data_IF_297868422609
#
_entry.id   IF_297868422609
#
_cell.length_a   1.000
_cell.length_b   1.000
_cell.length_c   1.000
_cell.angle_alpha   90.00
_cell.angle_beta   90.00
_cell.angle_gamma   90.00
#
_symmetry.space_group_name_H-M   'P 1'
#
loop_
_entity.id
_entity.type
_entity.pdbx_description
1 polymer ?
#
# COMPACT_ATOMS: atom_id res chain seq x y z
N UNK A 1 24.98 -1.17 1.14
CA UNK A 1 23.70 -0.07 0.38
C UNK A 1 24.33 0.91 0.12
N UNK A 2 24.68 1.55 0.52
CA UNK A 2 25.37 3.30 0.54
C UNK A 2 25.90 3.72 -0.52
N UNK A 3 26.73 2.46 -1.13
CA UNK A 3 28.58 2.33 -2.11
C UNK A 3 27.32 2.69 -3.51
N UNK A 4 26.47 1.06 -3.41
CA UNK A 4 25.89 0.58 -4.33
C UNK A 4 24.99 1.99 -4.99
N UNK A 5 24.55 2.42 -4.02
CA UNK A 5 22.84 3.68 -4.46
C UNK A 5 24.09 4.64 -5.19
N UNK A 6 25.36 5.02 -4.68
CA UNK A 6 25.80 5.87 -4.39
C UNK A 6 26.48 5.70 -6.36
N UNK A 7 27.17 4.75 -6.16
CA UNK A 7 27.63 4.32 -7.95
C UNK A 7 26.49 4.11 -9.12
N UNK A 8 25.07 3.48 -8.74
CA UNK A 8 23.76 3.21 -9.34
C UNK A 8 23.16 4.90 -9.63
N UNK A 9 23.01 5.31 -9.27
CA UNK A 9 22.78 6.71 -8.75
C UNK A 9 21.30 6.43 -9.32
N UNK A 10 19.88 5.07 -8.78
CA UNK A 10 19.07 4.80 -9.46
C UNK A 10 17.71 5.91 -9.10
N UNK A 11 16.58 6.17 -10.59
CA UNK A 11 15.95 7.09 -10.36
C UNK A 11 14.67 6.82 -9.64
N UNK A 12 14.79 5.63 -8.84
CA UNK A 12 14.04 5.08 -7.82
C UNK A 12 14.30 3.16 -7.23
N UNK A 13 13.70 3.52 -6.46
CA UNK A 13 14.03 2.37 -5.14
C UNK A 13 12.97 1.81 -4.80
N UNK A 14 12.89 0.80 -4.95
CA UNK A 14 11.56 -0.36 -3.86
C UNK A 14 12.18 -1.00 -2.99
N UNK A 15 11.38 -1.17 -1.95
CA UNK A 15 11.47 -2.52 -0.75
C UNK A 15 10.58 -3.23 -1.18
N UNK A 16 11.40 -4.34 -0.98
CA UNK A 16 10.72 -5.98 -1.14
C UNK A 16 10.45 -6.71 -0.18
N UNK A 17 10.12 -7.90 -0.03
CA UNK A 17 10.26 -8.91 1.38
C UNK A 17 11.40 -9.23 1.66
N UNK A 18 11.51 -9.84 3.01
CA UNK A 18 12.81 -10.39 3.55
C UNK A 18 12.40 -12.03 2.98
N UNK A 19 13.76 -12.31 2.45
CA UNK A 19 13.45 -13.92 2.38
C UNK A 19 14.60 -15.03 2.57
N UNK A 20 14.32 -15.57 2.79
CA UNK A 20 14.93 -17.00 3.36
C UNK A 20 16.90 -16.86 2.71
N UNK A 21 17.01 -16.23 1.94
CA UNK A 21 18.18 -16.49 0.78
C UNK A 21 18.48 -14.71 0.41
N UNK A 22 19.80 -14.80 -0.03
CA UNK A 22 20.25 -13.31 -0.22
C UNK A 22 19.33 -13.14 -1.82
N UNK A 23 19.03 -11.64 -2.19
CA UNK A 23 17.80 -11.76 -3.26
C UNK A 23 19.08 -11.59 -4.74
N UNK A 24 19.83 -11.22 -4.34
CA UNK A 24 21.01 -11.52 -5.41
C UNK A 24 21.33 -12.79 -5.54
N UNK A 25 20.58 -14.02 -5.11
CA UNK A 25 21.83 -15.44 -5.78
C UNK A 25 20.14 -15.73 -6.04
N UNK A 26 19.21 -15.20 -6.12
CA UNK A 26 18.28 -15.80 -6.49
C UNK A 26 18.34 -16.47 -7.86
N UNK A 27 18.86 -16.09 -8.90
CA UNK A 27 18.76 -16.80 -10.17
C UNK A 27 19.79 -18.33 -9.90
N UNK A 28 20.44 -18.48 -8.90
CA UNK A 28 21.22 -19.81 -8.60
C UNK A 28 21.01 -20.57 -8.59
N UNK A 29 19.71 -20.21 -8.36
CA UNK A 29 19.16 -21.50 -7.14
C UNK A 29 17.43 -21.86 -8.09
N UNK A 30 16.71 -22.78 -7.89
CA UNK A 30 15.46 -23.19 -8.11
C UNK A 30 14.85 -22.56 -7.07
N UNK A 31 13.67 -22.03 -8.73
CA UNK A 31 12.72 -20.55 -7.98
C UNK A 31 11.91 -21.21 -6.48
N UNK A 32 11.55 -23.05 -6.17
CA UNK A 32 10.48 -23.18 -5.38
C UNK A 32 11.21 -23.12 -4.34
N UNK A 33 12.65 -22.93 -3.89
CA UNK A 33 13.23 -22.49 -2.58
C UNK A 33 14.00 -21.46 -2.06
N UNK A 34 13.26 -20.30 -3.08
CA UNK A 34 13.63 -19.10 -2.88
C UNK A 34 11.93 -18.34 -2.08
N UNK A 35 12.06 -18.38 -1.13
CA UNK A 35 10.73 -18.46 -0.16
C UNK A 35 10.98 -16.59 0.56
N UNK A 36 9.17 -15.63 0.17
CA UNK A 36 9.31 -14.17 1.20
C UNK A 36 9.11 -15.18 2.70
N UNK A 37 9.66 -14.01 3.57
CA UNK A 37 9.43 -14.98 5.21
C UNK A 37 8.60 -13.66 5.91
N UNK A 38 9.06 -12.31 5.30
CA UNK A 38 8.10 -11.46 5.77
C UNK A 38 8.27 -10.12 4.98
N UNK A 39 6.93 -9.34 5.36
CA UNK A 39 6.97 -8.08 4.52
C UNK A 39 6.31 -7.51 5.35
N UNK A 40 6.39 -5.87 5.50
CA UNK A 40 5.65 -4.81 5.78
C UNK A 40 3.73 -4.69 5.37
N UNK A 41 3.21 -4.62 6.56
CA UNK A 41 1.91 -4.56 5.19
C UNK A 41 1.84 -3.38 5.00
N UNK A 42 1.32 -3.08 3.07
CA UNK A 42 1.59 -1.80 3.01
C UNK A 42 0.29 -1.56 2.06
N UNK A 43 -0.53 -0.12 2.17
CA UNK A 43 -1.41 0.14 1.66
C UNK A 43 -0.84 1.46 0.72
N UNK A 44 -1.43 1.40 -0.40
CA UNK A 44 -0.95 2.35 -1.65
C UNK A 44 -2.46 2.78 -1.77
N UNK A 45 -2.81 4.03 -1.65
CA UNK A 45 -3.19 5.23 -2.26
C UNK A 45 -2.91 6.40 -3.25
N UNK A 46 -3.97 6.32 -4.67
CA UNK A 46 -3.49 7.08 -5.73
C UNK A 46 -4.41 7.89 -5.98
N UNK A 47 -4.51 8.84 -6.09
CA UNK A 47 -5.97 9.86 -6.39
C UNK A 47 -6.29 10.05 -7.40
N UNK A 48 -5.40 8.97 -8.82
CA UNK A 48 -6.24 8.44 -9.69
C UNK A 48 -7.60 7.94 -9.79
N UNK A 49 -7.80 6.72 -8.47
CA UNK A 49 -8.58 5.97 -8.27
C UNK A 49 -9.85 6.99 -8.08
N UNK A 50 -10.02 8.26 -7.36
CA UNK A 50 -11.04 9.37 -7.70
C UNK A 50 -11.27 9.99 -8.91
N UNK A 51 -11.14 9.70 -9.66
CA UNK A 51 -11.21 10.24 -10.69
C UNK A 51 -12.82 10.62 -11.50
N UNK A 52 -13.48 9.38 -11.47
CA UNK A 52 -14.78 9.20 -11.41
C UNK A 52 -15.83 10.63 -10.20
N UNK A 53 -15.83 10.70 -8.91
CA UNK A 53 -16.12 11.64 -7.87
C UNK A 53 -15.05 13.19 -7.81
N UNK A 54 -13.97 13.56 -8.43
CA UNK A 54 -13.12 14.62 -8.34
C UNK A 54 -14.06 15.08 -9.67
N UNK A 55 -14.11 16.48 -9.29
CA UNK A 55 -14.07 17.70 -10.38
C UNK A 55 -13.10 18.46 -10.96
N UNK A 56 -12.31 18.90 -9.88
CA UNK A 56 -11.02 19.73 -9.72
C UNK A 56 -9.77 19.52 -10.90
N UNK A 57 -9.96 18.12 -10.70
CA UNK A 57 -7.95 17.68 -11.58
C UNK A 57 -8.74 16.12 -12.21
N UNK A 58 -7.88 15.78 -13.24
CA UNK A 58 -7.64 14.66 -13.72
C UNK A 58 -6.92 13.92 -13.97
N UNK A 59 -6.67 12.43 -13.67
CA UNK A 59 -5.44 11.65 -14.14
C UNK A 59 -4.33 12.00 -13.03
N UNK A 60 -3.31 12.86 -13.40
CA UNK A 60 -2.37 12.36 -12.67
C UNK A 60 -2.24 14.08 -11.49
N UNK A 61 -3.09 15.11 -12.41
CA UNK A 61 -2.92 16.18 -11.61
C UNK A 61 -3.96 16.02 -10.13
N UNK A 62 -3.39 17.23 -9.44
CA UNK A 62 -3.75 17.43 -8.25
C UNK A 62 -3.98 18.71 -7.55
N UNK A 63 -4.67 19.12 -6.45
CA UNK A 63 -4.96 20.34 -5.90
C UNK A 63 -5.06 20.62 -4.78
N UNK A 64 -4.82 21.41 -3.50
CA UNK A 64 -5.74 21.30 -2.35
C UNK A 64 -7.11 21.15 -2.37
N UNK A 65 -8.19 21.03 -3.10
CA UNK A 65 -9.28 20.44 -2.92
C UNK A 65 -9.14 19.28 -2.94
N UNK A 66 -8.49 18.57 -3.99
CA UNK A 66 -8.32 17.12 -3.74
C UNK A 66 -8.08 16.05 -3.44
N UNK A 67 -6.60 16.53 -2.81
CA UNK A 67 -5.56 16.06 -1.85
C UNK A 67 -6.47 15.80 -0.46
N UNK A 68 -7.54 16.38 0.03
CA UNK A 68 -8.49 16.06 1.03
C UNK A 68 -9.03 14.54 1.05
N UNK A 69 -8.84 13.84 0.14
CA UNK A 69 -9.16 12.73 -0.07
C UNK A 69 -8.25 11.97 -0.03
N UNK A 70 -7.09 12.49 0.48
CA UNK A 70 -5.60 11.56 0.89
C UNK A 70 -5.78 11.94 2.43
N UNK A 71 -5.91 12.69 2.54
CA UNK A 71 -6.35 13.23 4.42
C UNK A 71 -7.67 12.75 5.18
N UNK A 72 -8.36 11.90 3.95
CA UNK A 72 -9.15 11.25 4.84
C UNK A 72 -9.06 9.85 4.71
N UNK A 73 -8.67 9.24 3.77
CA UNK A 73 -8.07 7.63 3.48
C UNK A 73 -6.97 7.87 4.60
N UNK A 74 -6.11 8.54 4.30
CA UNK A 74 -4.82 8.14 5.74
C UNK A 74 -5.67 8.36 7.32
N UNK A 75 -6.72 9.02 7.69
CA UNK A 75 -7.29 8.98 8.83
C UNK A 75 -8.17 7.78 9.02
N UNK A 76 -9.21 7.55 8.20
CA UNK A 76 -9.80 6.63 8.26
C UNK A 76 -9.21 5.08 8.46
N UNK A 77 -8.14 4.65 7.39
CA UNK A 77 -6.97 4.19 7.53
C UNK A 77 -6.24 3.47 9.13
N UNK A 78 -5.84 5.14 9.45
CA UNK A 78 -5.19 4.42 10.41
C UNK A 78 -5.91 4.57 12.25
N UNK A 79 -7.18 4.83 11.52
CA UNK A 79 -8.05 4.20 12.82
C UNK A 79 -8.68 2.93 12.66
N UNK A 80 -8.69 2.46 11.78
CA UNK A 80 -8.68 0.71 11.59
C UNK A 80 -7.48 0.24 11.79
N UNK A 81 -6.42 0.62 11.53
CA UNK A 81 -4.60 0.18 11.62
C UNK A 81 -4.49 -0.20 13.08
N UNK A 82 -5.35 0.99 14.12
CA UNK A 82 -4.92 0.74 15.22
C UNK A 82 -5.85 0.65 16.52
N UNK A 83 -7.44 0.95 15.97
CA UNK A 83 -8.35 0.52 17.09
C UNK A 83 -8.87 -0.50 16.66
N UNK A 84 -9.36 -0.78 15.98
CA UNK A 84 -9.67 -2.32 15.43
C UNK A 84 -8.46 -3.55 15.29
N UNK A 85 -7.61 -3.24 14.51
CA UNK A 85 -6.49 -4.32 14.17
C UNK A 85 -5.84 -4.10 15.32
N UNK A 86 -5.01 -2.87 16.33
CA UNK A 86 -4.15 -2.97 17.14
C UNK A 86 -2.55 -2.30 16.66
N UNK A 87 -2.30 -2.35 15.48
CA UNK A 87 -1.00 -2.14 15.14
C UNK A 87 0.00 -0.58 15.39
N UNK A 88 0.87 -0.52 15.59
CA UNK A 88 1.52 0.37 16.06
C UNK A 88 2.77 0.87 15.82
N UNK A 89 3.47 0.47 15.12
CA UNK A 89 4.64 0.93 13.97
C UNK A 89 3.86 1.16 12.61
N UNK A 90 3.43 2.21 12.29
CA UNK A 90 2.69 2.57 11.04
C UNK A 90 3.33 3.92 10.59
N UNK A 91 3.96 3.80 9.40
CA UNK A 91 4.76 5.33 8.34
C UNK A 91 3.90 5.31 6.91
N UNK A 92 3.73 6.82 7.60
CA UNK A 92 2.67 7.35 6.20
C UNK A 92 3.78 7.81 5.24
N UNK A 93 4.07 7.80 3.88
CA UNK A 93 4.80 8.29 3.09
C UNK A 93 4.21 9.25 2.08
N UNK A 94 4.59 10.08 1.68
CA UNK A 94 4.08 10.67 0.80
C UNK A 94 4.63 10.15 -1.00
N UNK A 95 3.77 9.79 -1.76
CA UNK A 95 4.02 9.15 -2.85
C UNK A 95 5.13 10.38 -3.94
N UNK A 96 5.70 10.59 -3.51
CA UNK A 96 5.73 11.75 -4.34
C UNK A 96 5.74 12.73 -5.83
N UNK A 97 4.18 11.88 -6.07
CA UNK A 97 3.50 13.00 -7.17
C UNK A 97 1.82 13.31 -6.48
N UNK A 98 1.34 12.16 -6.09
CA UNK A 98 -0.59 12.04 -6.31
C UNK A 98 -1.33 10.92 -5.13
N UNK A 99 -0.43 10.48 -4.11
CA UNK A 99 -0.87 9.55 -3.78
C UNK A 99 0.08 9.24 -1.99
N UNK A 100 -0.71 8.25 -1.10
CA UNK A 100 -0.02 8.00 -0.20
C UNK A 100 0.27 6.35 0.38
N UNK A 101 1.27 6.06 0.86
CA UNK A 101 2.03 4.60 1.33
C UNK A 101 1.97 4.65 2.47
N UNK A 102 0.97 3.55 2.89
CA UNK A 102 1.18 3.36 4.44
C UNK A 102 2.06 2.04 4.91
N UNK A 103 2.91 2.09 5.41
CA UNK A 103 3.61 0.85 5.85
C UNK A 103 3.29 0.44 7.22
N UNK A 104 3.02 -0.69 7.65
CA UNK A 104 2.71 -1.26 8.92
C UNK A 104 3.78 -1.99 9.23
N UNK A 105 4.79 -1.99 10.26
CA UNK A 105 5.92 -2.89 10.44
C UNK A 105 6.11 -3.36 12.04
N UNK A 106 4.71 -3.56 12.36
CA UNK A 106 4.65 -4.41 13.90
C UNK A 106 4.81 -5.98 13.29
N UNK A 107 5.49 -6.91 14.13
CA UNK A 107 6.18 -8.09 13.54
C UNK A 107 5.08 -8.93 13.28
N UNK A 108 3.94 -8.78 14.03
CA UNK A 108 2.72 -9.55 13.25
C UNK A 108 2.09 -9.12 11.93
N UNK A 109 1.96 -7.84 11.52
CA UNK A 109 2.07 -7.84 10.31
C UNK A 109 2.91 -8.57 9.39
N UNK A 110 4.24 -8.34 9.79
CA UNK A 110 4.97 -8.17 8.98
C UNK A 110 5.06 -10.27 8.53
N UNK A 111 4.68 -10.63 9.25
CA UNK A 111 4.18 -12.30 9.23
C UNK A 111 3.03 -12.62 8.41
N UNK A 112 2.12 -11.91 8.25
CA UNK A 112 1.18 -12.37 7.51
C UNK A 112 0.87 -12.64 6.29
N UNK A 113 0.15 -14.09 5.97
CA UNK A 113 0.48 -14.71 4.93
C UNK A 113 -0.34 -13.67 4.07
N UNK A 114 -0.59 -14.48 2.50
CA UNK A 114 -1.44 -13.73 1.75
C UNK A 114 -3.19 -13.64 2.21
N UNK A 115 -3.66 -14.62 2.57
CA UNK A 115 -4.88 -15.11 3.02
C UNK A 115 -5.14 -13.68 4.39
N UNK A 116 -4.12 -13.55 4.92
CA UNK A 116 -4.68 -12.29 6.21
C UNK A 116 -4.49 -11.04 5.87
N UNK A 117 -3.62 -10.82 4.75
CA UNK A 117 -3.58 -9.95 4.18
C UNK A 117 -4.50 -9.19 3.21
N UNK A 118 -5.11 -10.44 2.44
CA UNK A 118 -6.66 -10.09 2.14
C UNK A 118 -7.70 -9.70 2.77
N UNK A 119 -7.72 -10.45 4.14
CA UNK A 119 -8.98 -10.58 4.64
C UNK A 119 -8.90 -8.93 5.28
N UNK A 120 -7.57 -8.36 5.72
CA UNK A 120 -7.59 -7.39 5.87
C UNK A 120 -7.96 -6.45 5.16
N UNK A 121 -7.77 -6.46 3.65
CA UNK A 121 -7.91 -5.01 2.59
C UNK A 121 -9.52 -5.88 2.59
N UNK A 122 -10.15 -6.58 2.50
CA UNK A 122 -11.44 -6.75 2.11
C UNK A 122 -12.04 -6.45 3.92
N UNK A 123 -12.27 -6.32 4.84
CA UNK A 123 -12.59 -5.60 5.36
C UNK A 123 -12.59 -4.30 5.42
N UNK A 124 -11.40 -3.63 5.63
CA UNK A 124 -11.21 -2.22 5.06
C UNK A 124 -11.96 -1.90 3.48
N UNK A 125 -12.15 -2.35 2.63
CA UNK A 125 -12.58 -2.42 1.26
C UNK A 125 -14.10 -2.15 1.19
N UNK A 126 -14.97 -1.06 1.40
CA UNK A 126 -16.24 -1.44 1.21
C UNK A 126 -17.06 -0.92 -0.41
N UNK A 127 -15.79 -1.24 -1.59
CA UNK A 127 -16.18 -1.25 -2.98
C UNK A 127 -16.63 -2.43 -3.05
N UNK A 128 -18.28 -2.01 -3.68
CA UNK A 128 -18.37 -3.59 -4.25
C UNK A 128 -19.07 -3.79 -6.05
N UNK A 129 -17.98 -3.27 -6.31
CA UNK A 129 -18.14 -3.15 -8.14
C UNK A 129 -16.67 -2.83 -8.64
N UNK A 130 -16.64 -2.96 -9.84
CA UNK A 130 -15.85 -2.66 -11.09
C UNK A 130 -15.75 -1.20 -11.58
N UNK A 131 -15.06 -1.22 -12.15
CA UNK A 131 -14.81 0.74 -12.55
C UNK A 131 -16.05 0.78 -13.72
N UNK A 132 -17.07 0.40 -13.74
CA UNK A 132 -18.13 0.45 -14.72
C UNK A 132 -19.94 0.35 -14.11
N UNK A 133 -19.17 0.22 -12.74
CA UNK A 133 -20.67 0.71 -11.96
C UNK A 133 -20.97 1.56 -11.46
N UNK A 134 -22.19 2.74 -11.54
CA UNK A 134 -22.71 3.81 -11.24
C UNK A 134 -22.91 3.99 -10.03
N UNK A 135 -23.11 2.92 -9.15
CA UNK A 135 -23.13 2.53 -7.44
C UNK A 135 -22.19 1.63 -7.48
N UNK A 136 -21.12 1.92 -6.53
CA UNK A 136 -20.20 1.35 -5.80
C UNK A 136 -20.10 1.22 -4.72
N UNK A 137 -21.13 1.53 -4.09
CA UNK A 137 -21.07 0.71 -2.51
C UNK A 137 -22.72 0.53 -1.84
N UNK A 138 -22.62 -0.57 -1.26
CA UNK A 138 -24.11 -1.16 -0.92
C UNK A 138 -23.88 -1.96 0.31
N UNK A 139 -24.49 -0.63 1.58
CA UNK A 139 -23.97 -1.59 2.91
C UNK A 139 -25.66 -1.65 3.12
N UNK A 140 -25.58 -3.28 3.73
CA UNK A 140 -26.42 -3.91 4.39
C UNK A 140 -27.29 -3.23 5.59
N UNK A 141 -28.01 -2.48 6.22
CA UNK A 141 -28.78 -2.24 7.14
C UNK A 141 -28.84 -2.97 8.40
#
# INVERSE_FOLDING_TARGET
MRKCIQARQPIKIDIGAVYNMRPCESRKIKLMSFQPQSRELVFDIDMTDYDDVRTCCKGAEICEKCWMFMVIAARILEAYLREDFGFKNILWVYSGRRGIHCWVADERARRLGSDGRDAIANFINIFDGGQFKAKKVEIDG
#
